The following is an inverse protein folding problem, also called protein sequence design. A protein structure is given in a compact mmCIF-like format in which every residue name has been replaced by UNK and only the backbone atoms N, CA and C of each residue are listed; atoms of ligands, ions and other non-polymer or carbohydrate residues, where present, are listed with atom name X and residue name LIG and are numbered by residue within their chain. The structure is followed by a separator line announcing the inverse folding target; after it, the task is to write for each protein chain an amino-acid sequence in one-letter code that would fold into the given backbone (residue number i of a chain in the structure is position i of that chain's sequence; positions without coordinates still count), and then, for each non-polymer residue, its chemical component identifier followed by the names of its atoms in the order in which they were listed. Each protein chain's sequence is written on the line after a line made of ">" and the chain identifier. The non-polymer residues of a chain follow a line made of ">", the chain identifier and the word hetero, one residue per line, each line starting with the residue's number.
data_IF_583801108693
#
_entry.id   IF_583801108693
#
_cell.length_a   1.000
_cell.length_b   1.000
_cell.length_c   1.000
_cell.angle_alpha   90.00
_cell.angle_beta   90.00
_cell.angle_gamma   90.00
#
_symmetry.space_group_name_H-M   'P 1'
#
loop_
_entity.id
_entity.type
_entity.pdbx_description
1 polymer ?
#
# COMPACT_ATOMS: atom_id res chain seq x y z
N UNK A 1 35.90 -8.85 -39.07
CA UNK A 1 35.03 -9.93 -39.61
C UNK A 1 34.84 -10.68 -38.49
N UNK A 2 33.90 -10.22 -37.21
CA UNK A 2 33.06 -10.37 -37.17
C UNK A 2 32.65 -11.90 -36.27
N UNK A 3 32.76 -12.04 -35.10
CA UNK A 3 32.38 -12.85 -34.15
C UNK A 3 31.33 -12.66 -33.30
N UNK A 4 30.22 -12.93 -33.79
CA UNK A 4 28.76 -12.18 -32.51
C UNK A 4 28.66 -13.01 -31.40
N UNK A 5 28.39 -12.32 -30.20
CA UNK A 5 28.02 -13.05 -29.09
C UNK A 5 26.23 -13.38 -29.08
N UNK A 6 26.23 -14.46 -28.89
CA UNK A 6 24.97 -15.24 -28.70
C UNK A 6 24.21 -14.98 -27.47
N UNK A 7 23.10 -14.18 -27.42
CA UNK A 7 22.44 -13.63 -26.05
C UNK A 7 20.93 -14.64 -25.54
N UNK A 8 21.25 -15.39 -25.15
CA UNK A 8 20.07 -15.85 -24.63
C UNK A 8 19.13 -15.15 -23.95
N UNK A 9 18.11 -14.85 -24.57
CA UNK A 9 17.01 -14.06 -23.24
C UNK A 9 15.98 -15.24 -23.25
N UNK A 10 15.66 -15.47 -21.83
CA UNK A 10 14.33 -16.18 -21.29
C UNK A 10 13.11 -15.07 -21.44
N UNK A 11 12.63 -15.11 -21.70
CA UNK A 11 10.55 -14.36 -21.40
C UNK A 11 10.09 -15.24 -20.73
N UNK A 12 9.57 -15.57 -19.26
CA UNK A 12 9.20 -15.91 -18.42
C UNK A 12 7.43 -15.26 -19.09
N UNK A 13 6.35 -15.92 -18.97
CA UNK A 13 5.03 -15.50 -19.26
C UNK A 13 4.43 -14.94 -17.82
N UNK A 14 3.76 -13.94 -17.86
CA UNK A 14 2.46 -13.59 -16.71
C UNK A 14 1.04 -14.20 -16.93
N UNK A 15 0.60 -15.25 -16.14
CA UNK A 15 -0.81 -15.13 -15.71
C UNK A 15 -1.75 -14.10 -15.69
N UNK A 16 -2.32 -13.80 -16.65
CA UNK A 16 -3.81 -12.82 -16.63
C UNK A 16 -4.57 -13.05 -15.77
N UNK A 17 -4.76 -12.39 -14.41
CA UNK A 17 -6.15 -12.55 -13.36
C UNK A 17 -7.13 -12.15 -14.08
N UNK A 18 -7.87 -13.18 -14.10
CA UNK A 18 -9.42 -12.42 -14.21
C UNK A 18 -10.46 -11.78 -14.02
N UNK A 19 -10.43 -10.82 -14.32
CA UNK A 19 -11.68 -10.20 -13.52
C UNK A 19 -12.78 -10.31 -13.38
N UNK A 20 -12.97 -10.75 -11.74
CA UNK A 20 -14.84 -11.12 -11.84
C UNK A 20 -15.83 -9.48 -12.02
N UNK A 21 -16.20 -9.69 -12.80
CA UNK A 21 -17.69 -8.70 -12.67
C UNK A 21 -18.58 -8.77 -11.30
N UNK A 22 -17.82 -7.60 -10.37
CA UNK A 22 -18.21 -6.64 -9.48
C UNK A 22 -19.55 -5.67 -10.02
N UNK A 23 -20.49 -5.41 -9.09
CA UNK A 23 -21.04 -4.31 -9.77
C UNK A 23 -20.74 -3.10 -9.51
N UNK A 24 -21.20 -1.86 -9.94
CA UNK A 24 -20.69 -0.83 -10.27
C UNK A 24 -19.84 -0.21 -9.19
N UNK A 25 -18.86 -0.05 -9.02
CA UNK A 25 -18.03 0.26 -8.19
C UNK A 25 -18.60 2.17 -7.45
N UNK A 26 -19.42 2.19 -6.46
CA UNK A 26 -20.12 3.41 -5.89
C UNK A 26 -19.04 4.25 -5.57
N UNK A 27 -18.03 3.97 -4.55
CA UNK A 27 -17.08 5.37 -3.58
C UNK A 27 -16.10 4.29 -3.57
N UNK A 28 -15.49 5.20 -3.14
CA UNK A 28 -13.70 4.79 -2.54
C UNK A 28 -13.10 5.46 -1.21
N UNK A 29 -12.77 4.93 -0.37
CA UNK A 29 -12.41 5.26 0.97
C UNK A 29 -10.75 4.83 1.10
N UNK A 30 -10.17 5.68 1.33
CA UNK A 30 -8.22 5.46 1.68
C UNK A 30 -8.29 5.48 3.32
N UNK A 31 -7.11 5.02 3.82
CA UNK A 31 -6.94 5.28 5.34
C UNK A 31 -7.02 6.46 5.90
N UNK A 32 -6.00 7.34 5.08
CA UNK A 32 -6.08 8.98 5.02
C UNK A 32 -7.60 9.55 5.13
N UNK A 33 -8.78 9.52 4.46
CA UNK A 33 -10.27 9.57 4.68
C UNK A 33 -10.94 9.18 5.42
N UNK A 34 -10.22 7.97 6.06
CA UNK A 34 -11.20 7.33 7.16
C UNK A 34 -10.73 7.89 8.22
N UNK A 35 -9.56 8.01 8.20
CA UNK A 35 -8.94 8.67 9.44
C UNK A 35 -9.08 10.15 9.62
N UNK A 36 -9.77 10.82 8.62
CA UNK A 36 -10.14 12.27 8.65
C UNK A 36 -11.13 12.09 9.26
N UNK A 37 -12.23 11.66 8.68
CA UNK A 37 -13.91 11.34 9.35
C UNK A 37 -14.29 11.14 10.83
N UNK A 38 -13.05 9.71 11.08
CA UNK A 38 -12.99 9.76 12.29
C UNK A 38 -12.63 10.66 13.74
N UNK A 39 -11.44 11.35 13.04
CA UNK A 39 -10.88 12.33 13.70
C UNK A 39 -12.24 13.91 13.71
N UNK A 40 -12.21 13.81 12.70
CA UNK A 40 -13.30 15.15 12.88
C UNK A 40 -14.83 14.96 11.36
N UNK A 41 -15.56 14.92 11.41
CA UNK A 41 -16.09 15.04 10.28
C UNK A 41 -16.21 15.97 9.21
N UNK A 42 -16.20 17.58 9.84
CA UNK A 42 -15.90 18.56 8.78
C UNK A 42 -14.79 18.85 8.17
N UNK A 43 -13.48 18.14 8.88
CA UNK A 43 -12.10 17.59 8.29
C UNK A 43 -12.14 17.25 7.06
N UNK A 44 -13.31 15.94 7.45
CA UNK A 44 -13.45 15.00 5.95
C UNK A 44 -13.88 15.78 4.91
N UNK A 45 -14.83 16.69 5.24
CA UNK A 45 -15.64 17.38 4.20
C UNK A 45 -15.07 18.57 3.46
N UNK A 46 -13.76 19.29 4.30
CA UNK A 46 -13.19 20.70 3.98
C UNK A 46 -12.13 19.91 3.12
N UNK A 47 -11.51 18.49 3.49
CA UNK A 47 -10.01 17.62 2.62
C UNK A 47 -11.00 16.88 1.61
N UNK A 48 -11.98 16.23 1.87
CA UNK A 48 -12.16 15.34 0.26
C UNK A 48 -13.13 15.57 -0.05
N UNK A 49 -14.43 16.31 -0.13
CA UNK A 49 -15.89 16.98 -0.66
C UNK A 49 -15.58 18.50 -1.18
N UNK A 50 -14.91 19.26 -0.09
CA UNK A 50 -15.03 20.72 -0.52
C UNK A 50 -13.50 20.79 -1.35
N UNK A 51 -12.61 20.40 -0.58
CA UNK A 51 -11.21 20.04 -1.46
C UNK A 51 -10.50 21.37 -0.90
N UNK A 52 -10.80 22.57 -0.35
CA UNK A 52 -9.86 23.25 0.41
C UNK A 52 -8.54 23.09 0.31
N UNK A 53 -8.21 24.54 -0.45
CA UNK A 53 -6.63 24.33 -0.72
C UNK A 53 -5.56 24.33 1.10
N UNK A 54 -4.91 23.18 0.82
CA UNK A 54 -4.18 23.29 2.57
C UNK A 54 -2.93 23.59 1.92
N UNK A 55 -2.12 24.68 3.15
CA UNK A 55 -0.86 24.97 2.82
C UNK A 55 -0.20 23.54 3.59
N UNK A 56 1.19 23.29 2.42
CA UNK A 56 1.78 22.22 3.08
C UNK A 56 2.71 22.50 4.74
N UNK A 57 2.64 22.06 5.87
CA UNK A 57 3.87 22.40 6.60
C UNK A 57 4.77 21.72 6.30
N UNK A 58 6.13 22.50 7.20
CA UNK A 58 7.34 21.89 7.03
C UNK A 58 7.86 19.87 7.56
N UNK A 59 6.69 20.21 8.35
CA UNK A 59 6.48 18.41 8.60
C UNK A 59 6.00 17.61 8.03
N UNK A 60 5.25 17.86 6.93
CA UNK A 60 4.56 17.12 6.19
C UNK A 60 5.91 17.01 5.03
N UNK A 61 6.09 18.54 4.20
CA UNK A 61 6.77 18.26 3.31
C UNK A 61 8.47 17.60 3.63
N UNK A 62 8.98 17.67 5.02
CA UNK A 62 9.92 16.62 5.24
C UNK A 62 9.77 15.60 5.15
N UNK A 63 8.02 14.80 5.71
CA UNK A 63 7.79 13.06 5.65
C UNK A 63 7.86 12.90 4.13
N UNK A 64 7.13 13.70 3.40
CA UNK A 64 7.24 13.44 1.68
C UNK A 64 8.71 13.72 1.16
N UNK A 65 9.57 14.40 1.67
CA UNK A 65 11.25 14.00 1.58
C UNK A 65 11.74 13.19 1.62
N UNK A 66 11.63 12.62 3.02
CA UNK A 66 12.51 11.09 3.20
C UNK A 66 11.88 10.01 3.02
N UNK A 67 10.82 9.79 2.43
CA UNK A 67 9.85 9.11 1.62
C UNK A 67 10.50 9.11 0.10
N UNK A 68 10.43 10.13 -0.66
CA UNK A 68 10.99 9.99 -1.94
C UNK A 68 12.41 9.42 -1.51
N UNK A 69 13.48 9.90 -0.75
CA UNK A 69 14.69 9.42 -0.68
C UNK A 69 14.79 8.11 -0.05
N UNK A 70 13.90 7.68 0.08
CA UNK A 70 14.06 5.94 0.64
C UNK A 70 13.25 5.07 -1.00
N UNK A 71 12.55 5.93 -1.05
CA UNK A 71 12.59 5.04 -1.98
C UNK A 71 13.70 4.70 -3.56
N UNK A 72 14.02 6.41 -3.50
CA UNK A 72 15.24 6.45 -4.59
C UNK A 72 16.29 5.64 -3.97
N UNK A 73 16.36 5.40 -2.49
CA UNK A 73 17.82 4.53 -1.95
C UNK A 73 17.62 3.08 -2.82
N UNK A 74 16.17 2.60 -3.04
CA UNK A 74 15.93 1.48 -2.97
C UNK A 74 16.01 1.03 -4.69
N UNK A 75 15.78 1.94 -5.59
CA UNK A 75 16.70 1.99 -6.83
C UNK A 75 18.25 1.25 -7.12
N UNK A 76 19.10 1.52 -6.38
CA UNK A 76 20.21 1.15 -6.02
C UNK A 76 20.67 -0.03 -6.07
N UNK A 77 21.64 -0.33 -6.46
CA UNK A 77 22.34 -1.22 -6.10
C UNK A 77 22.54 -2.01 -4.13
N UNK A 78 21.83 -3.20 -4.07
CA UNK A 78 21.77 -3.23 -2.47
C UNK A 78 23.34 -2.71 -2.15
N UNK A 79 24.24 -3.01 -2.17
CA UNK A 79 25.54 -2.46 -2.01
C UNK A 79 25.92 -0.88 -1.62
N UNK A 80 25.11 -0.17 -2.49
CA UNK A 80 25.23 1.07 -2.24
C UNK A 80 24.24 1.95 -1.76
N UNK A 81 23.40 1.15 -0.85
CA UNK A 81 22.44 1.69 -0.31
C UNK A 81 22.68 2.22 1.07
N UNK A 82 23.82 3.15 1.14
CA UNK A 82 24.58 3.57 2.56
C UNK A 82 24.21 4.77 2.77
N UNK A 83 24.19 4.79 4.16
CA UNK A 83 24.13 6.05 5.19
C UNK A 83 24.72 7.60 3.76
N UNK A 84 25.47 7.31 3.60
CA UNK A 84 26.17 8.81 2.61
C UNK A 84 25.55 8.86 1.47
N UNK A 85 25.33 7.26 1.02
CA UNK A 85 24.60 7.66 -0.27
C UNK A 85 22.75 8.39 -0.38
N UNK A 86 22.37 8.14 1.12
CA UNK A 86 20.91 8.20 1.49
C UNK A 86 21.19 9.82 1.41
N UNK A 87 22.02 10.54 2.41
CA UNK A 87 22.03 11.67 2.52
C UNK A 87 22.39 12.65 1.47
N UNK A 88 23.42 12.06 0.47
CA UNK A 88 23.40 12.56 -0.73
C UNK A 88 22.25 13.21 -1.93
N UNK A 89 21.14 12.09 -1.41
CA UNK A 89 19.60 12.16 -2.26
C UNK A 89 18.96 13.31 -1.82
N UNK A 90 19.21 13.96 -0.51
CA UNK A 90 18.34 14.31 -0.05
C UNK A 90 18.11 15.78 -0.70
N UNK A 91 19.04 16.61 -1.04
CA UNK A 91 18.92 17.75 -1.90
C UNK A 91 18.50 18.00 -3.81
N UNK A 92 19.07 16.74 -4.34
CA UNK A 92 18.43 16.42 -5.83
C UNK A 92 17.01 15.86 -5.35
N UNK A 93 16.45 15.30 -4.27
CA UNK A 93 15.35 15.07 -4.21
C UNK A 93 14.28 16.17 -4.28
N UNK A 94 14.34 16.93 -2.74
CA UNK A 94 14.46 18.39 -2.48
C UNK A 94 14.10 19.45 -3.98
N UNK A 95 14.85 19.17 -4.74
CA UNK A 95 15.19 19.74 -5.85
C UNK A 95 13.87 19.63 -6.68
N UNK A 96 13.73 18.29 -6.75
CA UNK A 96 12.77 17.71 -7.71
C UNK A 96 11.57 17.66 -7.20
N UNK A 97 11.03 17.93 -6.10
CA UNK A 97 10.06 18.29 -5.42
C UNK A 97 9.86 19.26 -5.18
N UNK A 98 10.36 20.57 -5.21
CA UNK A 98 10.01 21.64 -5.36
C UNK A 98 9.77 22.30 -6.87
N UNK A 99 10.14 21.22 -7.97
CA UNK A 99 9.80 21.44 -9.65
C UNK A 99 8.49 21.09 -9.24
N UNK A 100 7.88 19.51 -8.92
CA UNK A 100 6.29 19.60 -8.99
C UNK A 100 5.45 19.54 -8.35
N UNK A 101 6.10 20.52 -7.43
CA UNK A 101 4.81 21.40 -6.11
C UNK A 101 5.52 22.81 -5.83
N UNK A 102 5.62 23.31 -6.73
CA UNK A 102 6.21 24.84 -6.26
C UNK A 102 5.67 25.68 -5.25
N UNK A 103 4.40 25.19 -4.42
CA UNK A 103 4.08 25.85 -3.02
C UNK A 103 4.74 25.42 -2.08
N UNK A 104 5.94 24.63 -2.60
CA UNK A 104 6.66 24.22 -1.54
C UNK A 104 7.86 24.99 -0.93
N UNK A 105 7.94 25.91 -2.60
CA UNK A 105 9.39 26.85 -2.08
C UNK A 105 8.32 28.09 -0.85
N UNK A 106 7.42 28.44 -0.88
CA UNK A 106 6.73 28.92 0.07
C UNK A 106 6.86 28.65 1.66
N UNK A 107 7.38 27.08 1.86
CA UNK A 107 7.90 27.14 3.39
C UNK A 107 8.82 27.88 3.91
N UNK A 108 10.22 27.89 2.75
CA UNK A 108 11.35 28.70 3.03
C UNK A 108 11.73 29.41 2.23
N UNK A 109 11.46 31.24 2.40
CA UNK A 109 11.78 32.00 1.28
C UNK A 109 12.94 31.90 0.90
N UNK A 110 13.10 33.11 -0.07
CA UNK A 110 14.42 32.53 -0.74
C UNK A 110 15.51 33.63 0.20
N UNK A 111 15.30 34.64 1.02
CA UNK A 111 15.98 35.11 1.93
C UNK A 111 15.97 34.53 3.64
N UNK A 112 15.78 32.86 3.49
CA UNK A 112 15.98 31.85 4.46
C UNK A 112 16.56 30.76 4.12
N UNK A 113 17.83 31.41 3.94
CA UNK A 113 18.30 30.13 3.47
C UNK A 113 19.14 29.10 4.46
N UNK A 114 18.89 30.16 5.89
CA UNK A 114 19.35 28.94 6.52
C UNK A 114 18.66 27.70 7.14
N UNK A 115 17.27 28.44 7.13
CA UNK A 115 16.25 27.35 7.55
C UNK A 115 15.60 26.65 6.47
N UNK A 116 15.94 26.94 5.49
CA UNK A 116 16.38 25.50 4.12
C UNK A 116 17.08 24.87 4.20
N UNK A 117 18.44 24.95 4.79
CA UNK A 117 19.70 24.03 5.34
C UNK A 117 19.33 23.68 6.20
N UNK A 118 18.65 23.77 7.31
CA UNK A 118 18.23 23.05 8.82
C UNK A 118 17.14 22.03 8.47
N UNK A 119 16.50 22.52 7.37
CA UNK A 119 15.29 21.45 6.76
C UNK A 119 15.57 20.69 6.74
N UNK A 120 16.61 20.86 5.06
CA UNK A 120 17.39 19.44 4.80
C UNK A 120 18.20 18.41 5.59
N UNK A 121 18.86 18.64 7.02
CA UNK A 121 19.76 18.49 7.86
C UNK A 121 18.62 17.63 8.47
N UNK A 122 17.47 18.19 9.07
CA UNK A 122 16.35 17.11 9.61
C UNK A 122 15.82 16.41 8.85
N UNK A 123 16.08 16.29 7.44
CA UNK A 123 15.83 15.30 6.92
C UNK A 123 16.91 14.20 6.77
N UNK A 124 17.83 14.62 6.92
CA UNK A 124 19.08 13.74 6.50
C UNK A 124 18.73 12.72 8.33
N UNK A 125 18.59 14.00 9.40
CA UNK A 125 19.15 13.52 10.91
C UNK A 125 17.83 12.01 10.64
N UNK A 126 16.55 12.01 10.00
CA UNK A 126 15.60 10.82 10.15
C UNK A 126 16.25 10.12 9.19
N UNK A 127 17.17 9.90 8.46
CA UNK A 127 17.62 8.72 7.26
C UNK A 127 18.48 7.99 8.65
N UNK A 128 19.37 8.36 9.41
CA UNK A 128 19.93 8.14 10.35
C UNK A 128 19.00 7.50 11.41
N UNK A 129 18.29 7.90 11.28
CA UNK A 129 17.26 6.88 11.96
C UNK A 129 16.64 5.79 11.40
N UNK A 130 16.45 5.58 10.16
CA UNK A 130 16.52 4.65 9.80
C UNK A 130 17.42 3.58 9.68
N UNK A 131 18.57 3.86 9.33
CA UNK A 131 19.96 3.00 9.08
C UNK A 131 20.09 2.63 11.02
N UNK A 132 19.66 3.05 11.55
CA UNK A 132 19.75 2.61 12.83
C UNK A 132 18.88 1.50 13.04
N UNK A 133 17.50 1.17 12.94
CA UNK A 133 16.86 0.05 12.29
C UNK A 133 17.23 -0.87 11.58
N UNK A 134 17.28 -0.68 10.62
CA UNK A 134 17.38 -1.81 9.62
C UNK A 134 18.62 -1.03 9.04
N UNK A 135 18.80 -2.46 7.86
CA UNK A 135 19.82 -2.25 7.08
C UNK A 135 19.66 -2.82 5.40
N UNK A 136 19.46 -1.85 4.52
CA UNK A 136 18.86 -1.45 3.37
C UNK A 136 19.68 -2.70 2.55
N UNK A 137 20.89 -2.85 2.62
CA UNK A 137 21.90 -3.43 1.99
C UNK A 137 21.35 -4.95 2.14
N UNK A 138 20.60 -5.75 2.84
CA UNK A 138 20.00 -7.07 3.17
C UNK A 138 18.61 -7.28 2.73
N UNK A 139 18.09 -6.23 2.04
CA UNK A 139 16.32 -6.27 2.28
C UNK A 139 16.06 -6.21 0.45
N UNK A 140 15.06 -7.10 -0.09
CA UNK A 140 14.69 -6.24 -1.61
C UNK A 140 13.75 -6.61 -1.83
N UNK A 141 12.57 -5.21 -1.33
CA UNK A 141 11.67 -5.16 -1.29
C UNK A 141 11.05 -5.80 -2.56
N UNK A 142 9.49 -6.39 -2.48
CA UNK A 142 9.01 -6.71 -3.62
C UNK A 142 8.23 -5.47 -4.10
N UNK A 143 7.82 -4.80 -3.87
CA UNK A 143 6.67 -3.68 -4.14
C UNK A 143 7.17 -2.20 -3.43
N UNK A 144 7.23 -0.79 -3.94
CA UNK A 144 7.58 -0.07 -3.18
C UNK A 144 6.54 1.26 -3.76
N UNK A 145 5.59 2.00 -2.87
CA UNK A 145 5.01 3.01 -3.37
C UNK A 145 3.67 2.22 -4.01
N UNK A 146 3.54 1.35 -3.57
CA UNK A 146 2.55 -0.01 -4.82
C UNK A 146 1.02 0.94 -4.43
N UNK A 147 0.36 1.43 -5.29
CA UNK A 147 -1.24 1.80 -4.73
C UNK A 147 -1.73 0.16 -5.19
N UNK A 148 -2.50 -0.17 -3.86
CA UNK A 148 -3.33 -1.05 -3.46
C UNK A 148 -4.95 -0.94 -3.43
N UNK A 149 -5.15 -1.71 -4.04
CA UNK A 149 -7.15 -1.54 -3.88
C UNK A 149 -7.81 -3.11 -3.85
N UNK A 150 -8.86 -3.01 -2.97
CA UNK A 150 -10.01 -4.15 -3.33
C UNK A 150 -11.36 -3.84 -3.04
N UNK A 151 -12.74 -4.38 -3.64
CA UNK A 151 -13.64 -4.41 -3.25
C UNK A 151 -14.12 -5.01 -2.07
N UNK A 152 -14.76 -4.05 -1.21
CA UNK A 152 -15.14 -4.92 0.27
C UNK A 152 -17.09 -4.75 -0.15
N UNK A 153 -17.79 -5.28 0.64
CA UNK A 153 -19.51 -5.33 0.86
C UNK A 153 -19.88 -5.25 -0.50
N UNK A 154 -19.34 -6.30 -1.66
CA UNK A 154 -19.41 -5.58 -3.49
C UNK A 154 -19.67 -4.39 -3.63
N UNK A 155 -19.20 -3.15 -2.79
CA UNK A 155 -19.45 -1.87 -3.50
C UNK A 155 -18.71 -0.46 -2.85
N UNK A 156 -17.93 -1.07 -2.16
CA UNK A 156 -17.12 -0.06 -1.84
C UNK A 156 -15.32 -0.71 -2.06
N UNK A 157 -14.96 0.45 -2.96
CA UNK A 157 -13.95 0.44 -3.20
C UNK A 157 -12.45 1.16 -1.98
N UNK A 158 -11.79 -0.16 -1.43
CA UNK A 158 -10.83 0.80 -0.08
C UNK A 158 -9.35 0.65 -1.16
N UNK A 159 -8.95 1.64 -0.99
CA UNK A 159 -7.53 1.57 -1.62
C UNK A 159 -6.41 2.08 -0.95
N UNK A 160 -5.32 2.46 -1.36
CA UNK A 160 -4.00 3.13 -0.44
C UNK A 160 -2.84 2.91 -1.04
N UNK A 161 -1.92 3.57 -0.87
CA UNK A 161 -0.23 3.55 -0.88
C UNK A 161 0.64 2.51 -0.03
N UNK A 162 1.16 1.65 -0.16
CA UNK A 162 1.65 1.09 1.01
C UNK A 162 3.84 1.75 0.69
N UNK A 163 3.97 2.37 1.14
CA UNK A 163 5.30 2.53 1.40
C UNK A 163 6.03 1.61 0.92
N UNK A 164 6.23 0.28 1.48
CA UNK A 164 7.13 -1.16 0.99
C UNK A 164 6.05 -2.50 1.87
N UNK A 165 5.88 -2.93 1.01
CA UNK A 165 5.69 -4.35 0.95
C UNK A 165 7.00 -5.71 0.85
N UNK A 166 7.84 -6.05 1.64
CA UNK A 166 8.59 -6.68 1.60
C UNK A 166 7.58 -8.41 1.87
N UNK A 167 8.35 -9.78 0.83
CA UNK A 167 8.23 -11.32 0.60
C UNK A 167 9.32 -11.56 0.75
N UNK A 168 8.80 -12.65 1.97
CA UNK A 168 9.39 -13.75 2.41
C UNK A 168 9.72 -15.13 1.42
N UNK A 169 10.75 -15.79 1.06
CA UNK A 169 10.86 -17.10 0.28
C UNK A 169 9.78 -17.91 0.18
N UNK A 170 9.63 -17.86 1.58
CA UNK A 170 8.02 -19.04 1.88
C UNK A 170 6.44 -17.92 1.56
N UNK A 171 6.75 -16.65 0.94
CA UNK A 171 5.92 -16.06 0.18
C UNK A 171 4.64 -15.28 1.72
N UNK A 172 5.34 -15.32 3.18
CA UNK A 172 4.67 -14.37 3.87
C UNK A 172 5.20 -13.00 3.58
N UNK A 173 3.95 -12.31 3.77
CA UNK A 173 4.16 -10.54 3.52
C UNK A 173 4.28 -9.89 4.96
N UNK A 174 5.59 -8.79 4.57
CA UNK A 174 5.21 -7.99 5.59
C UNK A 174 5.39 -6.42 4.85
N UNK A 175 4.12 -5.86 5.52
CA UNK A 175 3.88 -4.30 5.37
C UNK A 175 5.03 -3.26 5.84
N UNK A 176 5.57 -2.48 5.23
CA UNK A 176 6.06 -1.62 5.91
C UNK A 176 5.76 -0.06 6.06
N UNK A 177 5.96 0.85 6.53
CA UNK A 177 5.35 2.06 6.70
C UNK A 177 6.19 3.11 7.93
N UNK A 178 6.52 3.96 6.78
CA UNK A 178 7.77 4.88 7.43
C UNK A 178 7.14 6.25 8.25
N UNK A 179 7.27 6.28 9.46
CA UNK A 179 7.01 7.70 10.27
C UNK A 179 8.02 8.45 10.71
N UNK A 180 7.49 9.78 10.34
CA UNK A 180 8.89 10.33 10.44
C UNK A 180 8.42 11.57 12.00
N UNK A 181 7.82 11.71 12.21
CA UNK A 181 6.85 11.65 13.52
C UNK A 181 7.67 10.45 14.75
N UNK A 182 7.54 11.07 15.98
CA UNK A 182 7.65 10.86 17.14
C UNK A 182 6.93 9.33 17.16
N UNK A 183 7.34 8.72 18.29
CA UNK A 183 6.66 7.11 18.25
C UNK A 183 5.70 7.42 19.05
N UNK A 184 4.64 7.34 18.77
CA UNK A 184 3.33 7.34 19.68
C UNK A 184 3.15 6.94 21.20
N UNK A 185 2.48 7.06 22.08
CA UNK A 185 2.39 6.18 23.58
C UNK A 185 1.74 5.11 23.23
N UNK A 186 1.41 4.40 23.87
CA UNK A 186 0.92 2.89 23.73
C UNK A 186 -0.70 3.25 23.65
N UNK A 187 -0.90 3.90 24.23
CA UNK A 187 -2.98 4.43 23.86
C UNK A 187 -2.79 4.64 22.90
N UNK A 188 -2.00 5.27 22.01
CA UNK A 188 -2.17 5.98 20.87
C UNK A 188 -1.76 5.05 19.27
N UNK A 189 -1.13 4.14 19.61
CA UNK A 189 -1.01 3.02 18.45
C UNK A 189 -1.88 2.09 17.93
N UNK A 190 -3.35 2.20 18.39
CA UNK A 190 -4.49 1.82 17.66
C UNK A 190 -4.73 2.85 16.81
N UNK A 191 -4.44 3.98 17.11
CA UNK A 191 -4.40 4.97 15.61
C UNK A 191 -3.84 4.46 14.64
N UNK A 192 -2.52 4.25 14.89
CA UNK A 192 -1.55 4.28 13.96
C UNK A 192 -1.38 2.73 13.25
N UNK A 193 -1.93 1.70 13.96
CA UNK A 193 -2.34 0.52 13.14
C UNK A 193 -3.64 0.26 12.72
N UNK A 194 -4.37 1.67 12.30
CA UNK A 194 -5.77 1.16 11.61
C UNK A 194 -5.46 1.50 10.10
N UNK A 195 -4.54 2.03 9.85
CA UNK A 195 -3.75 2.69 8.54
C UNK A 195 -3.35 1.31 8.14
N UNK A 196 -2.20 0.27 8.98
CA UNK A 196 -1.80 -0.73 8.47
C UNK A 196 -2.66 -2.08 8.09
N UNK A 197 -4.03 -1.85 9.09
CA UNK A 197 -4.78 -2.84 8.80
C UNK A 197 -5.51 -2.73 7.75
N UNK A 198 -5.90 -1.50 7.18
CA UNK A 198 -6.78 -1.38 5.92
C UNK A 198 -5.74 -1.93 4.71
N UNK A 199 -4.12 -2.01 4.64
CA UNK A 199 -3.42 -2.88 3.39
C UNK A 199 -3.31 -4.17 3.62
N UNK A 200 -3.25 -4.35 4.74
CA UNK A 200 -3.62 -6.38 5.39
C UNK A 200 -4.81 -6.46 5.21
N UNK A 201 -5.77 -5.83 5.00
CA UNK A 201 -7.27 -5.98 4.43
C UNK A 201 -7.17 -6.07 2.98
N UNK A 202 -6.93 -5.11 2.28
CA UNK A 202 -6.66 -5.24 0.88
C UNK A 202 -5.58 -6.11 0.23
N UNK A 203 -4.75 -6.53 1.01
CA UNK A 203 -3.45 -7.66 0.43
C UNK A 203 -4.14 -8.98 0.60
N UNK A 204 -5.00 -9.18 1.90
CA UNK A 204 -5.37 -10.23 1.74
C UNK A 204 -6.55 -10.71 0.71
N UNK A 205 -7.62 -9.62 0.55
CA UNK A 205 -8.85 -9.94 -0.43
C UNK A 205 -7.98 -9.56 -1.77
N UNK A 206 -7.01 -9.11 -2.11
CA UNK A 206 -6.04 -9.97 -3.53
C UNK A 206 -5.35 -10.50 -3.68
N UNK A 207 -4.64 -11.04 -3.02
CA UNK A 207 -3.44 -11.66 -2.42
C UNK A 207 -4.19 -13.22 -1.95
N UNK A 208 -5.24 -13.17 -0.91
CA UNK A 208 -5.37 -14.40 -0.25
C UNK A 208 -4.72 -15.00 1.21
N UNK A 209 -3.71 -13.90 1.07
CA UNK A 209 -2.65 -14.13 2.25
C UNK A 209 -2.57 -12.95 2.98
N UNK A 210 -2.87 -13.48 4.46
CA UNK A 210 -3.06 -12.42 5.36
C UNK A 210 -1.30 -11.93 5.62
N UNK A 211 -0.90 -10.65 5.69
CA UNK A 211 -0.01 -10.18 5.93
C UNK A 211 1.07 -11.21 7.64
N UNK A 212 1.63 -11.54 7.74
CA UNK A 212 2.22 -12.16 9.02
C UNK A 212 2.52 -10.52 10.26
N UNK A 213 3.27 -9.97 9.35
CA UNK A 213 4.03 -8.40 10.20
C UNK A 213 3.24 -7.23 9.72
N UNK A 214 2.87 -6.13 10.51
CA UNK A 214 2.28 -4.80 9.36
C UNK A 214 3.78 -3.92 10.77
N UNK A 215 4.34 -3.50 10.03
CA UNK A 215 5.58 -2.97 10.89
C UNK A 215 5.27 -0.90 10.61
N UNK A 216 5.44 -0.62 11.87
CA UNK A 216 5.92 1.09 11.92
C UNK A 216 7.46 1.39 11.61
N UNK A 217 7.83 1.70 11.23
CA UNK A 217 9.23 2.47 11.64
C UNK A 217 9.27 3.93 11.86
N UNK A 218 9.60 3.84 13.17
CA UNK A 218 9.32 5.47 13.78
C UNK A 218 11.03 6.13 13.35
N UNK A 219 11.32 6.79 12.32
CA UNK A 219 12.84 7.52 12.18
C UNK A 219 13.37 8.37 13.13
N UNK A 220 12.15 9.32 13.61
CA UNK A 220 12.85 10.14 14.62
C UNK A 220 13.70 9.57 16.25
N UNK A 221 13.14 8.36 16.58
CA UNK A 221 13.23 7.64 17.05
C UNK A 221 14.17 6.38 17.47
N UNK A 222 13.96 6.10 16.23
CA UNK A 222 14.97 4.63 15.36
C UNK A 222 14.16 3.57 16.35
N UNK A 223 12.80 3.75 16.39
CA UNK A 223 12.40 2.70 16.71
C UNK A 223 11.17 1.80 15.95
N UNK A 224 11.32 0.34 15.92
CA UNK A 224 10.23 -0.55 15.43
C UNK A 224 8.72 -1.06 16.22
N UNK A 225 7.96 -0.77 15.91
CA UNK A 225 6.14 -1.22 15.88
C UNK A 225 6.38 -2.36 15.24
N UNK A 226 5.89 -3.65 15.85
CA UNK A 226 5.74 -4.73 14.88
C UNK A 226 4.22 -5.05 15.80
N UNK A 227 3.27 -5.75 14.55
CA UNK A 227 1.70 -5.76 14.62
C UNK A 227 1.39 -6.90 14.21
N UNK A 228 1.11 -7.97 14.54
CA UNK A 228 0.77 -9.60 13.64
C UNK A 228 -0.89 -10.14 13.61
N UNK A 229 -1.41 -9.05 12.41
CA UNK A 229 -2.74 -9.61 12.24
C UNK A 229 -3.18 -10.68 12.07
N UNK A 230 -4.28 -11.19 12.88
CA UNK A 230 -4.86 -12.64 11.89
C UNK A 230 -6.26 -12.53 11.30
N UNK A 231 -6.91 -13.33 10.79
CA UNK A 231 -7.41 -13.04 9.49
C UNK A 231 -9.17 -13.21 10.40
N UNK A 232 -9.42 -13.87 11.46
CA UNK A 232 -10.43 -12.95 12.44
C UNK A 232 -10.72 -11.58 12.51
N UNK A 233 -9.29 -10.84 12.36
CA UNK A 233 -9.61 -9.85 13.03
C UNK A 233 -9.37 -8.59 12.10
N UNK A 234 -9.24 -9.31 10.78
CA UNK A 234 -8.80 -8.36 9.34
C UNK A 234 -10.67 -8.67 8.89
N UNK A 235 -11.77 -9.62 9.76
CA UNK A 235 -12.85 -9.81 9.14
C UNK A 235 -13.74 -8.92 10.03
N UNK A 236 -13.55 -8.42 11.30
CA UNK A 236 -13.81 -7.46 12.02
C UNK A 236 -13.32 -6.15 11.84
N UNK A 237 -12.20 -5.88 11.22
CA UNK A 237 -11.89 -4.69 10.72
C UNK A 237 -12.58 -4.23 9.66
N UNK A 238 -13.08 -5.22 8.69
CA UNK A 238 -14.06 -4.79 7.26
C UNK A 238 -15.26 -4.52 7.65
N UNK A 239 -15.56 -4.95 8.45
CA UNK A 239 -17.26 -4.92 8.87
C UNK A 239 -16.95 -3.17 9.62
N UNK A 240 -15.72 -2.93 10.36
CA UNK A 240 -15.89 -1.14 10.61
C UNK A 240 -15.12 -0.35 9.87
N UNK A 241 -14.82 -0.82 8.62
CA UNK A 241 -15.31 0.16 7.77
C UNK A 241 -15.84 0.30 7.04
N UNK A 242 -16.49 -0.88 6.67
CA UNK A 242 -17.85 -1.00 5.68
C UNK A 242 -18.98 -0.02 6.95
N UNK A 243 -18.93 0.04 8.22
CA UNK A 243 -19.76 0.75 9.01
C UNK A 243 -19.36 2.06 8.77
N UNK A 244 -18.13 2.67 9.09
CA UNK A 244 -17.65 3.95 8.54
C UNK A 244 -17.95 4.28 7.72
N UNK A 245 -17.93 3.40 5.85
CA UNK A 245 -18.30 4.28 5.07
C UNK A 245 -20.07 4.48 4.78
N UNK A 246 -20.22 4.10 6.20
CA UNK A 246 -21.80 4.30 5.64
C UNK A 246 -22.20 5.22 6.52
N UNK A 247 -21.63 5.71 7.77
CA UNK A 247 -21.52 6.38 8.14
C UNK A 247 -21.08 7.67 7.61
N UNK A 248 -20.52 8.00 6.86
CA UNK A 248 -20.06 8.94 5.90
C UNK A 248 -20.91 8.81 4.65
N UNK A 249 -21.41 7.77 4.35
CA UNK A 249 -22.44 8.49 3.33
C UNK A 249 -24.00 8.98 4.07
N UNK A 250 -24.46 8.55 5.25
CA UNK A 250 -25.30 9.36 6.16
C UNK A 250 -24.98 11.00 5.99
N UNK A 251 -23.71 11.02 6.55
CA UNK A 251 -23.06 12.62 6.83
C UNK A 251 -23.71 13.17 5.27
N UNK A 252 -23.49 12.46 4.17
CA UNK A 252 -22.88 12.95 2.93
C UNK A 252 -24.60 13.04 2.45
N UNK A 253 -25.40 12.73 2.64
CA UNK A 253 -26.93 12.65 2.45
C UNK A 253 -27.40 13.78 2.90
N UNK A 254 -27.19 13.55 4.51
CA UNK A 254 -27.68 14.79 5.33
C UNK A 254 -27.07 16.29 5.27
N UNK A 255 -26.02 15.88 4.30
CA UNK A 255 -25.58 17.33 4.43
C UNK A 255 -24.78 18.10 5.75
N UNK A 256 -24.68 17.09 6.70
CA UNK A 256 -24.27 17.14 8.09
C UNK A 256 -23.35 16.59 8.35
N UNK A 257 -21.95 17.76 8.58
CA UNK A 257 -20.54 17.27 9.00
C UNK A 257 -20.05 18.10 10.10
N UNK A 258 -20.98 17.72 11.54
CA UNK A 258 -20.89 18.01 12.57
C UNK A 258 -18.71 18.11 12.49
N UNK A 259 -18.49 19.51 13.04
CA UNK A 259 -17.18 19.68 13.62
C UNK A 259 -17.05 19.06 14.97
N UNK A 260 -15.57 18.21 15.49
CA UNK A 260 -15.65 17.27 16.43
C UNK A 260 -13.95 18.29 17.03
N UNK A 261 -14.43 19.37 18.01
CA UNK A 261 -13.09 20.19 18.48
C UNK A 261 -12.06 18.83 19.42
N UNK A 262 -10.88 19.20 19.07
CA UNK A 262 -9.70 18.77 20.42
C UNK A 262 -9.06 19.43 20.13
N UNK A 263 -7.62 19.08 20.97
CA UNK A 263 -6.36 19.38 20.36
C UNK A 263 -5.39 19.41 19.14
N UNK A 264 -6.20 18.90 18.12
CA UNK A 264 -5.81 19.08 16.99
C UNK A 264 -6.35 20.19 16.12
N UNK A 265 -7.48 20.78 16.88
CA UNK A 265 -7.46 22.08 15.85
C UNK A 265 -6.83 23.00 15.88
N UNK A 266 -5.96 23.28 16.79
CA UNK A 266 -4.96 24.21 17.07
C UNK A 266 -3.96 23.78 15.63
N UNK A 267 -4.02 23.25 15.25
CA UNK A 267 -2.95 22.91 14.48
C UNK A 267 -4.22 22.28 12.60
N UNK A 268 -5.64 22.85 12.82
CA UNK A 268 -6.30 22.28 11.67
C UNK A 268 -5.94 23.55 10.37
N UNK A 269 -5.53 23.48 9.38
CA UNK A 269 -5.69 23.95 7.91
C UNK A 269 -7.34 24.65 7.68
N UNK A 270 -8.15 24.39 8.18
CA UNK A 270 -9.43 24.27 8.18
C UNK A 270 -9.98 25.20 9.30
N UNK A 271 -9.48 25.86 9.96
CA UNK A 271 -10.14 26.76 11.44
C UNK A 271 -11.06 27.62 11.16
N UNK A 272 -10.15 28.84 10.31
CA UNK A 272 -10.98 30.41 9.50
C UNK A 272 -12.82 29.58 8.72
N UNK A 273 -12.79 28.26 8.32
CA UNK A 273 -14.01 28.15 7.83
C UNK A 273 -14.73 26.89 8.93
N UNK A 274 -14.01 26.95 10.60
CA UNK A 274 -14.74 26.01 11.17
C UNK A 274 -16.23 26.88 11.76
N UNK A 275 -17.01 26.55 11.85
CA UNK A 275 -18.27 27.11 12.84
C UNK A 275 -17.80 27.22 14.85
N UNK A 276 -17.31 25.93 15.08
CA UNK A 276 -16.69 25.80 16.35
C UNK A 276 -15.80 26.83 16.45
N UNK A 277 -15.07 27.42 16.09
CA UNK A 277 -14.56 29.09 15.94
C UNK A 277 -15.01 29.95 15.12
N UNK A 278 -15.85 30.62 14.62
CA UNK A 278 -16.87 31.37 14.16
C UNK A 278 -16.61 31.46 12.83
N UNK A 279 -15.77 30.60 12.35
CA UNK A 279 -15.83 30.76 10.50
C UNK A 279 -17.26 29.84 9.98
N UNK A 280 -17.31 30.28 8.50
CA UNK A 280 -18.67 29.67 8.13
C UNK A 280 -17.87 28.75 6.74
N UNK A 281 -18.24 27.13 7.10
CA UNK A 281 -17.87 26.36 5.89
C UNK A 281 -18.64 26.72 4.21
N UNK A 282 -17.63 26.99 3.54
CA UNK A 282 -18.28 26.82 1.56
C UNK A 282 -19.85 26.68 1.83
N UNK A 283 -20.46 26.65 0.79
CA UNK A 283 -21.55 25.93 0.27
C UNK A 283 -21.10 24.18 -0.19
N UNK A 284 -22.19 23.39 0.22
CA UNK A 284 -22.06 22.07 -0.19
C UNK A 284 -21.44 21.93 -1.83
N UNK A 285 -20.63 21.45 -2.14
CA UNK A 285 -20.66 21.45 -3.80
C UNK A 285 -22.00 20.25 -4.04
N UNK A 286 -22.55 20.86 -4.81
CA UNK A 286 -23.45 20.63 -6.01
C UNK A 286 -22.79 18.97 -6.97
N UNK A 287 -23.87 17.98 -7.21
CA UNK A 287 -23.12 16.86 -8.00
C UNK A 287 -23.11 17.87 -9.48
N UNK A 288 -21.57 17.78 -9.89
CA UNK A 288 -21.70 18.16 -11.51
C UNK A 288 -22.96 17.52 -12.07
N UNK A 289 -23.98 18.21 -13.00
CA UNK A 289 -24.55 17.47 -13.58
C UNK A 289 -23.78 16.87 -14.49
N UNK A 290 -24.12 15.54 -15.33
CA UNK A 290 -23.17 14.94 -16.13
C UNK A 290 -23.27 16.07 -17.27
N UNK A 291 -22.17 16.31 -17.97
CA UNK A 291 -22.33 17.14 -19.06
C UNK A 291 -22.71 16.48 -20.15
N UNK A 292 -23.84 16.18 -20.82
CA UNK A 292 -23.88 15.10 -21.60
C UNK A 292 -22.60 15.67 -23.24
N UNK A 293 -22.11 16.82 -23.03
CA UNK A 293 -21.59 17.30 -23.99
C UNK A 293 -19.41 17.00 -23.29
N UNK A 294 -19.39 16.87 -22.17
CA UNK A 294 -18.16 16.05 -21.99
C UNK A 294 -17.88 14.74 -22.67
N UNK A 295 -17.03 14.83 -23.40
CA UNK A 295 -16.61 13.30 -24.28
C UNK A 295 -16.18 12.90 -23.57
N UNK A 296 -17.06 10.90 -23.36
CA UNK A 296 -16.96 9.92 -22.53
C UNK A 296 -15.03 9.86 -22.05
N UNK A 297 -14.99 9.23 -20.99
CA UNK A 297 -13.56 8.86 -21.26
C UNK A 297 -12.73 7.91 -22.29
N UNK A 298 -11.92 7.83 -23.50
CA UNK A 298 -11.17 7.09 -23.93
C UNK A 298 -11.75 6.26 -23.86
N UNK A 299 -12.55 5.19 -24.46
CA UNK A 299 -12.40 3.48 -24.50
C UNK A 299 -11.27 3.14 -24.64
N UNK A 300 -11.18 2.23 -23.68
CA UNK A 300 -9.24 1.74 -23.94
C UNK A 300 -9.40 1.25 -25.01
N UNK A 301 -8.33 1.99 -25.86
CA UNK A 301 -7.68 1.15 -27.25
C UNK A 301 -7.46 -0.13 -27.00
N UNK A 302 -8.01 -1.33 -26.57
CA UNK A 302 -7.40 -2.29 -26.72
C UNK A 302 -6.54 -2.22 -28.32
N UNK A 303 -5.48 -2.29 -28.08
CA UNK A 303 -3.75 -2.52 -29.16
C UNK A 303 -4.29 -4.02 -29.79
N UNK A 304 -4.90 -4.10 -30.66
CA UNK A 304 -5.22 -5.26 -31.54
C UNK A 304 -3.95 -5.85 -31.94
N UNK A 305 -3.15 -6.60 -31.23
CA UNK A 305 -1.90 -7.30 -31.84
C UNK A 305 -1.88 -7.65 -33.00
N UNK A 306 -0.86 -7.34 -33.92
CA UNK A 306 -1.16 -7.59 -35.35
C UNK A 306 -0.31 -8.68 -35.49
N UNK A 307 -0.88 -9.51 -36.17
CA UNK A 307 0.19 -10.62 -36.35
C UNK A 307 0.98 -11.71 -35.75
N UNK A 308 0.28 -12.41 -35.63
CA UNK A 308 1.33 -13.96 -35.32
C UNK A 308 0.12 -14.97 -36.08
N UNK A 309 0.47 -15.67 -36.82
CA UNK A 309 0.57 -16.65 -37.89
C UNK A 309 0.68 -17.82 -37.28
N UNK A 310 -0.72 -18.55 -37.45
CA UNK A 310 -0.98 -19.70 -36.54
C UNK A 310 0.10 -20.95 -36.62
N UNK A 311 0.89 -21.51 -35.52
CA UNK A 311 1.23 -23.13 -36.17
C UNK A 311 0.98 -24.29 -36.17
N UNK A 312 1.30 -24.96 -37.26
CA UNK A 312 0.95 -26.01 -38.33
C UNK A 312 0.40 -26.69 -37.22
N UNK A 313 -0.65 -27.88 -37.52
CA UNK A 313 -1.21 -28.68 -36.67
C UNK A 313 -0.31 -30.09 -37.04
N UNK A 314 0.45 -31.09 -35.70
CA UNK A 314 1.48 -31.99 -36.13
C UNK A 314 -0.10 -32.96 -36.69
N UNK A 315 0.54 -33.68 -37.38
CA UNK A 315 0.03 -34.80 -38.01
C UNK A 315 0.72 -35.81 -37.04
N UNK A 316 -0.67 -36.79 -37.12
CA UNK A 316 -0.07 -38.20 -36.40
C UNK A 316 0.59 -39.33 -36.66
N UNK A 317 1.20 -40.03 -36.60
CA UNK A 317 1.30 -41.60 -36.78
C UNK A 317 0.44 -42.31 -36.64
N UNK A 318 0.04 -42.98 -37.48
CA UNK A 318 -0.34 -44.11 -37.54
C UNK A 318 0.13 -45.58 -37.18
N UNK A 319 -0.35 -46.92 -37.36
CA UNK A 319 -0.88 -47.86 -36.45
C UNK A 319 0.29 -48.71 -35.87
N UNK A 320 0.13 -48.98 -34.85
CA UNK A 320 0.48 -50.77 -34.55
C UNK A 320 1.31 -51.81 -34.85
N UNK A 321 2.37 -52.14 -33.97
CA UNK A 321 3.15 -52.88 -34.08
C UNK A 321 2.67 -54.18 -32.70
N UNK A 322 2.26 -55.09 -32.79
CA UNK A 322 2.40 -55.66 -31.60
C UNK A 322 4.31 -56.15 -31.07
N UNK A 323 4.19 -56.70 -29.66
CA UNK A 323 4.73 -57.91 -29.80
C UNK A 323 4.17 -58.43 -28.79
N UNK A 324 4.01 -59.75 -28.48
CA UNK A 324 3.69 -61.41 -27.58
C UNK A 324 5.55 -61.26 -26.59
N UNK A 325 4.92 -61.23 -25.52
CA UNK A 325 5.85 -61.36 -24.15
C UNK A 325 5.15 -62.63 -23.13
N UNK A 326 5.53 -63.95 -22.84
CA UNK A 326 4.62 -64.69 -21.85
C UNK A 326 4.54 -64.54 -20.37
N UNK A 327 3.88 -65.02 -19.74
CA UNK A 327 3.66 -65.16 -18.24
C UNK A 327 4.80 -65.92 -17.79
N UNK A 328 4.50 -65.49 -16.16
CA UNK A 328 5.44 -66.09 -15.14
C UNK A 328 4.27 -65.53 -14.09
N UNK A 329 3.77 -66.81 -13.87
CA UNK A 329 2.80 -66.83 -12.41
C UNK A 329 3.51 -66.93 -11.35
N UNK A 330 3.69 -66.60 -10.29
CA UNK A 330 4.18 -67.05 -8.51
C UNK A 330 3.16 -66.66 -7.60
N UNK A 331 2.86 -67.36 -6.95
CA UNK A 331 1.99 -67.56 -5.54
C UNK A 331 2.95 -66.72 -4.31
N UNK A 332 1.93 -65.86 -3.36
CA UNK A 332 1.12 -66.37 -2.40
C UNK A 332 1.53 -65.82 -1.37
N UNK A 333 0.65 -65.73 0.81
CA UNK A 333 0.44 -64.98 0.93
C UNK A 333 0.93 -64.85 2.15
N UNK A 334 0.88 -63.80 2.88
CA UNK A 334 1.11 -64.11 4.19
C UNK A 334 0.87 -62.69 5.72
N UNK A 335 -0.18 -63.21 6.44
CA UNK A 335 -0.67 -62.15 7.38
C UNK A 335 -1.24 -63.00 8.36
N UNK A 336 -1.52 -62.48 9.58
CA UNK A 336 -0.77 -61.60 10.39
C UNK A 336 -0.77 -62.95 11.77
N UNK A 337 -1.29 -62.41 13.18
CA UNK A 337 -1.04 -61.14 14.03
C UNK A 337 -0.68 -61.08 15.72
N UNK A 338 -0.85 -60.64 16.75
CA UNK A 338 -1.12 -60.52 17.74
C UNK A 338 0.17 -59.60 18.48
N UNK A 339 0.34 -58.48 19.43
CA UNK A 339 -0.93 -58.77 20.60
C UNK A 339 -0.46 -57.57 21.49
N UNK A 340 -1.59 -57.05 22.08
CA UNK A 340 -1.47 -56.08 23.24
C UNK A 340 -1.25 -55.26 24.39
N UNK A 341 -0.71 -54.21 24.79
CA UNK A 341 0.14 -53.75 26.32
C UNK A 341 -0.89 -52.51 26.43
N UNK A 342 -1.48 -52.68 27.81
CA UNK A 342 -2.26 -51.70 28.43
C UNK A 342 -1.73 -50.69 29.42
N UNK A 343 -1.83 -49.11 29.34
CA UNK A 343 -2.09 -48.48 31.27
C UNK A 343 -1.52 -47.75 31.13
N UNK A 344 -2.38 -46.41 32.28
CA UNK A 344 -2.16 -44.70 32.43
C UNK A 344 -1.56 -44.97 33.93
N UNK A 345 -1.35 -44.21 34.56
CA UNK A 345 -0.73 -42.89 34.39
C UNK A 345 -0.22 -42.33 35.80
N UNK A 346 0.61 -41.03 35.73
CA UNK A 346 1.04 -40.16 36.79
C UNK A 346 1.86 -40.52 37.90
N UNK A 347 2.68 -39.16 38.45
CA UNK A 347 2.92 -38.72 39.51
C UNK A 347 3.67 -36.95 38.95
#
# INVERSE_FOLDING_TARGET
>A
MTAETVTTQTTAADPAAEATDTGPVTASLSPSRAADFKTCPLLYRFRSIDRLPERPSAEQARGTLVHAVLERLFDLPAEERTPATAASLVAPEWSRLLAEQPELAELFPAEDAAGAAEFLDSARDLLDGYFRVEDPRRLEPAERESLVSAVVDDRLLIRGYIDRLDVSPDGALRVVDYKTGGAPREAFEARALFQLKFYALVLWRTRGVVPAVLRLLYLKDAEVCDYRPDADELVRFERTVVALWRAIEQATAARDFRPKPSRLCDWCNYQAHCPAFGGTPPPFPEPLAADPSSPAPPARVTRRAAGATPPAQPVGPGPAGTPHGPASSGDGPGAPPESAGAAAPAR
#
